data_IF_200087300343
#
_entry.id   IF_200087300343
#
_cell.length_a   1.000
_cell.length_b   1.000
_cell.length_c   1.000
_cell.angle_alpha   90.00
_cell.angle_beta   90.00
_cell.angle_gamma   90.00
#
_symmetry.space_group_name_H-M   'P 1'
#
loop_
_entity.id
_entity.type
_entity.pdbx_description
1 polymer ?
#
# COMPACT_ATOMS: atom_id res chain seq x y z
N UNK A 1 6.71 -40.87 24.65
CA UNK A 1 5.47 -41.52 23.45
C UNK A 1 5.19 -39.64 22.37
N UNK A 2 5.98 -40.00 21.15
CA UNK A 2 5.62 -38.44 20.45
C UNK A 2 4.70 -38.62 19.86
N UNK A 3 3.88 -37.21 20.17
CA UNK A 3 2.30 -37.29 19.35
C UNK A 3 3.10 -36.73 18.55
N UNK A 4 2.85 -37.33 17.47
CA UNK A 4 2.84 -36.80 16.20
C UNK A 4 1.51 -36.04 16.21
N UNK A 5 2.03 -34.75 16.40
CA UNK A 5 1.33 -33.31 16.04
C UNK A 5 0.21 -33.53 14.29
N UNK A 6 -0.78 -33.77 13.92
CA UNK A 6 -1.26 -34.07 12.40
C UNK A 6 -1.11 -32.82 11.84
N UNK A 7 -1.13 -33.25 10.67
CA UNK A 7 -0.71 -32.27 9.44
C UNK A 7 -2.25 -31.60 9.36
N UNK A 8 -2.11 -30.25 9.60
CA UNK A 8 -3.82 -29.53 9.68
C UNK A 8 -3.40 -28.13 8.42
N UNK A 9 -4.23 -28.79 7.54
CA UNK A 9 -4.34 -27.32 6.36
C UNK A 9 -5.68 -26.52 6.80
N UNK A 10 -5.45 -25.54 6.71
CA UNK A 10 -6.29 -24.22 7.12
C UNK A 10 -6.09 -23.50 5.53
N UNK A 11 -7.57 -22.71 5.34
CA UNK A 11 -7.82 -21.88 4.04
C UNK A 11 -8.38 -20.53 4.36
N UNK A 12 -7.05 -19.27 3.77
CA UNK A 12 -7.63 -18.31 4.67
C UNK A 12 -7.72 -17.33 2.99
N UNK A 13 -7.53 -15.88 2.57
CA UNK A 13 -7.94 -15.28 1.59
C UNK A 13 -6.51 -14.46 1.37
N UNK A 14 -6.15 -14.94 0.05
CA UNK A 14 -4.78 -14.97 -0.38
C UNK A 14 -4.79 -13.74 -0.91
N UNK A 15 -3.76 -12.94 -0.24
CA UNK A 15 -3.25 -11.06 -0.82
C UNK A 15 -2.57 -10.95 -1.54
N UNK A 16 -1.23 -11.54 -1.32
CA UNK A 16 -0.14 -11.67 -2.19
C UNK A 16 0.65 -13.17 -2.19
N UNK A 17 1.05 -13.25 -4.13
CA UNK A 17 1.63 -14.49 -4.18
C UNK A 17 2.50 -14.87 -3.57
N UNK A 18 2.38 -16.14 -3.56
CA UNK A 18 4.15 -16.45 -3.36
C UNK A 18 3.76 -18.08 -2.20
N UNK A 19 4.94 -19.05 -2.38
CA UNK A 19 5.00 -20.46 -1.26
C UNK A 19 6.32 -20.10 -0.58
N UNK A 20 6.26 -19.93 0.91
CA UNK A 20 6.67 -19.75 2.20
C UNK A 20 6.71 -20.63 2.73
N UNK A 21 7.71 -21.08 3.45
CA UNK A 21 8.34 -22.48 4.18
C UNK A 21 8.87 -21.75 5.48
N UNK A 22 8.58 -21.99 6.87
CA UNK A 22 9.37 -21.39 7.93
C UNK A 22 8.79 -21.82 9.21
N UNK A 23 8.68 -20.59 9.93
CA UNK A 23 8.57 -21.21 11.51
C UNK A 23 7.64 -19.78 12.32
N UNK A 24 6.42 -19.63 12.61
CA UNK A 24 5.96 -18.67 13.39
C UNK A 24 6.47 -17.69 14.47
N UNK A 25 6.29 -16.30 13.82
CA UNK A 25 6.55 -15.32 14.94
C UNK A 25 5.63 -14.33 15.46
N UNK A 26 4.77 -14.97 16.30
CA UNK A 26 3.67 -13.76 16.83
C UNK A 26 3.94 -12.39 17.19
N UNK A 27 3.33 -11.25 16.41
CA UNK A 27 3.59 -10.37 16.73
C UNK A 27 2.12 -9.77 17.44
N UNK A 28 2.29 -9.94 18.91
CA UNK A 28 1.59 -9.54 19.77
C UNK A 28 1.16 -7.90 19.68
N UNK A 29 0.01 -7.64 19.70
CA UNK A 29 -0.11 -6.13 19.94
C UNK A 29 -0.36 -6.13 21.36
N UNK A 30 0.76 -5.37 22.22
CA UNK A 30 -0.07 -5.15 23.63
C UNK A 30 -1.27 -4.64 23.97
N UNK A 31 -2.39 -5.07 24.31
CA UNK A 31 -3.38 -4.32 24.62
C UNK A 31 -3.45 -4.20 26.26
N UNK A 32 -1.73 -4.53 26.70
CA UNK A 32 -2.04 -4.34 28.17
C UNK A 32 -2.12 -2.86 28.60
N UNK A 33 -3.09 -2.40 29.47
CA UNK A 33 -3.52 -1.19 30.36
C UNK A 33 -1.83 -1.08 30.79
N UNK A 34 -1.72 0.13 29.83
CA UNK A 34 -0.77 1.31 30.26
C UNK A 34 -0.93 1.68 31.75
N UNK A 35 0.05 1.38 32.38
CA UNK A 35 0.38 1.63 34.00
C UNK A 35 -0.35 2.68 33.91
N UNK A 36 -1.03 3.54 34.87
CA UNK A 36 -1.17 4.86 35.16
C UNK A 36 -0.34 5.19 36.99
N UNK A 37 0.92 5.84 36.21
CA UNK A 37 1.43 6.34 37.13
C UNK A 37 1.76 7.81 37.24
N UNK A 38 1.60 8.16 38.73
CA UNK A 38 1.67 9.55 38.70
C UNK A 38 2.91 10.18 39.20
N UNK A 39 3.16 11.41 38.96
CA UNK A 39 4.33 12.18 38.35
C UNK A 39 4.28 13.63 39.37
N UNK A 40 5.36 14.01 40.21
CA UNK A 40 5.54 15.05 40.80
C UNK A 40 5.32 16.14 39.89
N UNK A 41 4.98 17.34 40.51
CA UNK A 41 5.14 18.56 39.51
C UNK A 41 6.12 19.21 38.88
N UNK A 42 7.58 18.58 39.52
CA UNK A 42 8.89 18.81 39.30
C UNK A 42 9.51 18.06 38.30
N UNK A 43 8.50 16.54 37.98
CA UNK A 43 8.96 15.87 37.16
C UNK A 43 8.11 15.91 35.68
N UNK A 44 6.93 16.86 35.88
CA UNK A 44 6.24 17.21 34.55
C UNK A 44 6.77 17.45 33.43
N UNK A 45 7.64 18.28 33.27
CA UNK A 45 8.95 18.97 31.96
C UNK A 45 9.69 17.46 31.67
N UNK A 46 10.19 16.77 32.76
CA UNK A 46 11.22 15.34 31.95
C UNK A 46 9.93 14.71 31.32
N UNK A 47 8.63 14.44 32.03
CA UNK A 47 7.86 13.86 30.68
C UNK A 47 7.52 14.17 29.83
N UNK A 48 6.77 15.30 29.99
CA UNK A 48 7.27 16.12 28.37
C UNK A 48 8.40 15.45 27.39
N UNK A 49 9.80 16.65 27.91
CA UNK A 49 10.95 15.89 27.24
C UNK A 49 10.88 14.34 26.29
N UNK A 50 10.69 13.71 27.37
CA UNK A 50 10.51 11.94 27.47
C UNK A 50 9.89 11.93 26.14
N UNK A 51 8.31 12.00 25.90
CA UNK A 51 7.35 12.01 24.83
C UNK A 51 7.93 12.93 24.09
N UNK A 52 8.62 14.10 23.58
CA UNK A 52 9.05 14.92 22.47
C UNK A 52 10.03 14.17 21.65
N UNK A 53 11.00 13.69 22.74
CA UNK A 53 12.17 12.62 22.20
C UNK A 53 11.75 11.37 21.86
N UNK A 54 10.63 10.71 22.38
CA UNK A 54 9.87 9.62 21.51
C UNK A 54 9.27 9.80 20.23
N UNK A 55 8.97 11.21 20.39
CA UNK A 55 8.22 11.38 18.93
C UNK A 55 8.84 11.60 17.53
N UNK A 56 9.98 12.48 18.57
CA UNK A 56 11.09 12.56 17.27
C UNK A 56 12.18 11.21 16.53
N UNK A 57 12.12 10.76 17.86
CA UNK A 57 12.65 9.32 17.17
C UNK A 57 11.79 8.25 15.96
N UNK A 58 10.39 8.25 16.32
CA UNK A 58 9.62 7.70 15.82
C UNK A 58 9.46 8.58 14.09
N UNK A 59 9.91 9.71 14.23
CA UNK A 59 9.51 10.38 12.65
C UNK A 59 10.97 10.39 12.20
N UNK A 60 12.06 10.28 12.82
CA UNK A 60 13.37 9.48 12.14
C UNK A 60 13.45 8.11 11.72
N UNK A 61 12.87 7.67 11.99
CA UNK A 61 12.36 5.87 11.79
C UNK A 61 11.89 6.16 10.86
N UNK A 62 10.68 6.63 10.66
CA UNK A 62 9.72 6.23 9.76
C UNK A 62 10.38 7.06 8.61
N UNK A 63 11.50 8.42 8.64
CA UNK A 63 12.03 8.65 7.60
C UNK A 63 13.14 8.10 6.72
N UNK A 64 13.40 7.35 8.23
CA UNK A 64 14.52 6.01 7.48
C UNK A 64 13.69 4.75 6.43
N UNK A 65 12.27 4.60 6.80
CA UNK A 65 12.24 3.45 5.65
C UNK A 65 11.51 3.94 4.38
N UNK A 66 11.40 5.39 4.61
CA UNK A 66 10.82 5.85 3.85
C UNK A 66 11.56 5.68 2.66
N UNK A 67 13.32 6.24 3.00
CA UNK A 67 14.55 6.63 2.15
C UNK A 67 14.61 5.15 1.41
N UNK A 68 14.21 3.88 2.39
CA UNK A 68 14.57 2.66 2.02
C UNK A 68 13.56 2.22 0.81
N UNK A 69 12.04 2.42 1.42
CA UNK A 69 11.00 2.50 0.26
C UNK A 69 11.15 2.98 -1.05
N UNK A 70 11.75 4.23 -1.23
CA UNK A 70 12.20 4.84 -2.16
C UNK A 70 13.60 4.15 -3.07
N UNK A 71 14.24 3.66 -2.36
CA UNK A 71 15.64 2.99 -3.16
C UNK A 71 15.01 1.59 -4.00
N UNK A 72 13.97 1.24 -3.02
CA UNK A 72 13.30 -0.18 -3.67
C UNK A 72 12.25 0.25 -4.67
N UNK A 73 12.19 1.84 -5.05
CA UNK A 73 11.01 2.16 -5.65
C UNK A 73 9.99 1.81 -5.32
N UNK A 74 9.37 1.72 -4.67
CA UNK A 74 8.31 1.26 -3.64
C UNK A 74 7.33 2.58 -3.37
N UNK A 75 6.56 3.38 -4.61
CA UNK A 75 6.25 4.63 -4.36
C UNK A 75 5.25 4.83 -3.12
N UNK A 76 3.99 3.98 -3.15
CA UNK A 76 2.39 3.89 -2.45
C UNK A 76 3.41 3.60 -1.14
N UNK A 77 4.28 2.85 -0.59
CA UNK A 77 3.95 2.82 0.25
C UNK A 77 5.48 4.28 0.87
N UNK A 78 5.81 4.79 0.11
CA UNK A 78 6.68 6.14 0.64
C UNK A 78 5.06 6.89 0.86
N UNK A 79 4.01 7.63 -0.07
CA UNK A 79 2.88 8.11 0.24
C UNK A 79 1.67 7.76 1.98
N UNK A 80 1.94 6.69 1.43
CA UNK A 80 1.34 6.07 3.18
C UNK A 80 2.43 6.58 4.34
N UNK A 81 3.20 6.49 4.02
CA UNK A 81 4.88 6.98 4.97
C UNK A 81 4.83 8.33 5.39
N UNK A 82 4.60 9.12 4.17
CA UNK A 82 3.99 10.85 4.37
C UNK A 82 2.91 11.02 5.45
N UNK A 83 1.86 10.38 5.35
CA UNK A 83 1.10 10.59 5.76
C UNK A 83 0.57 10.58 7.38
N UNK A 84 1.29 9.30 7.24
CA UNK A 84 2.36 8.90 9.25
C UNK A 84 2.64 10.17 9.59
N UNK A 85 4.03 10.67 8.74
CA UNK A 85 4.78 11.86 9.06
C UNK A 85 3.99 12.78 9.47
N UNK A 86 3.00 13.43 8.38
CA UNK A 86 1.56 14.71 8.83
C UNK A 86 0.92 14.20 9.92
N UNK A 87 0.72 13.00 10.25
CA UNK A 87 -0.37 12.93 11.43
C UNK A 87 0.76 13.08 12.65
N UNK A 88 2.19 12.94 12.75
CA UNK A 88 3.12 12.96 13.94
C UNK A 88 3.07 14.51 13.89
N UNK A 89 2.75 15.50 13.00
CA UNK A 89 3.05 16.33 13.45
C UNK A 89 1.63 17.39 13.30
N UNK A 90 0.29 16.77 13.48
CA UNK A 90 -0.52 17.22 14.10
C UNK A 90 -0.30 17.52 16.07
N UNK A 91 -1.29 18.68 16.32
CA UNK A 91 -1.15 19.43 17.69
C UNK A 91 -1.83 18.81 17.96
N UNK A 92 -2.77 17.69 17.66
CA UNK A 92 -3.33 16.31 18.84
C UNK A 92 -2.44 15.50 19.00
N UNK A 93 -1.07 15.03 18.72
CA UNK A 93 -0.31 14.46 18.63
C UNK A 93 0.72 15.18 19.58
N UNK A 94 0.71 16.44 19.50
CA UNK A 94 2.07 16.69 19.96
C UNK A 94 1.15 17.62 21.35
N UNK A 95 0.98 19.40 21.08
CA UNK A 95 0.67 19.96 22.29
C UNK A 95 -0.49 19.44 22.62
N UNK A 96 -1.55 18.61 22.41
CA UNK A 96 -2.76 17.60 22.99
C UNK A 96 -1.93 16.81 24.53
N UNK A 97 -0.78 16.21 23.95
CA UNK A 97 -0.60 15.19 25.12
C UNK A 97 0.29 15.97 26.06
N UNK A 98 1.59 16.82 25.65
CA UNK A 98 1.83 17.44 26.98
C UNK A 98 0.76 18.39 27.45
N UNK A 99 0.05 19.47 26.73
CA UNK A 99 -0.86 19.84 28.00
C UNK A 99 -1.80 18.80 28.95
N UNK A 100 -2.24 17.47 28.45
CA UNK A 100 -2.70 16.20 28.99
C UNK A 100 -1.76 16.08 30.42
N UNK A 101 -0.48 15.59 29.69
CA UNK A 101 0.38 15.68 30.91
C UNK A 101 0.63 16.69 32.43
N UNK A 102 0.14 18.03 31.83
CA UNK A 102 0.68 18.74 32.87
C UNK A 102 -0.84 19.03 33.19
N UNK A 103 -1.70 18.41 33.44
CA UNK A 103 -2.79 18.78 33.19
C UNK A 103 -3.21 17.52 34.65
N UNK A 104 -2.93 15.91 34.25
CA UNK A 104 -3.34 15.37 34.66
C UNK A 104 -2.15 14.92 35.55
N UNK A 105 -0.76 15.15 35.85
CA UNK A 105 0.27 15.03 36.56
C UNK A 105 0.32 13.48 36.16
N UNK A 106 0.19 13.14 34.95
CA UNK A 106 0.56 10.92 34.86
C UNK A 106 1.53 10.96 33.88
N UNK A 107 2.45 10.09 33.75
CA UNK A 107 3.05 9.66 33.10
C UNK A 107 2.65 9.09 31.41
N UNK A 108 3.67 10.14 30.46
CA UNK A 108 3.67 10.29 29.41
C UNK A 108 3.06 9.04 28.38
N UNK A 109 2.77 7.58 29.09
CA UNK A 109 2.26 6.59 28.43
C UNK A 109 0.84 6.91 28.29
N UNK A 110 0.53 7.09 29.60
CA UNK A 110 -0.72 6.83 29.93
C UNK A 110 -1.78 8.39 29.73
N UNK A 111 -1.00 9.38 29.41
CA UNK A 111 -1.19 11.04 28.70
C UNK A 111 -1.74 10.31 27.39
N UNK A 112 -0.68 9.87 26.23
CA UNK A 112 -1.20 9.68 25.13
C UNK A 112 -1.66 8.60 24.98
N UNK A 113 -1.55 7.34 25.56
CA UNK A 113 -2.97 6.25 25.81
C UNK A 113 -4.47 6.74 25.63
N UNK A 114 -4.65 7.71 26.82
CA UNK A 114 -5.80 8.20 27.17
C UNK A 114 -6.68 8.64 25.64
N UNK A 115 -5.55 9.51 24.92
CA UNK A 115 -5.82 10.31 23.83
C UNK A 115 -6.29 9.93 22.78
N UNK A 116 -5.36 8.61 22.48
CA UNK A 116 -5.50 7.54 21.55
C UNK A 116 -7.02 6.92 22.06
N UNK A 117 -7.64 6.58 22.78
CA UNK A 117 -8.49 5.87 23.07
C UNK A 117 -9.76 6.94 23.34
N UNK A 118 -9.51 8.04 23.27
CA UNK A 118 -10.79 9.34 23.25
C UNK A 118 -10.86 9.83 21.59
N UNK A 119 -9.80 9.58 20.97
CA UNK A 119 -10.28 9.14 19.39
C UNK A 119 -10.57 8.48 18.93
N UNK A 120 -10.33 7.19 19.39
CA UNK A 120 -11.06 5.86 19.25
C UNK A 120 -12.42 5.95 19.44
N UNK A 121 -13.05 6.55 20.63
CA UNK A 121 -14.56 6.05 20.76
C UNK A 121 -15.12 7.20 19.65
N UNK A 122 -14.75 8.43 19.11
CA UNK A 122 -14.94 9.46 17.65
C UNK A 122 -14.95 8.78 16.87
N UNK A 123 -14.34 7.94 16.84
CA UNK A 123 -14.28 6.98 15.63
C UNK A 123 -15.13 5.88 15.39
N UNK A 124 -14.84 5.30 16.19
CA UNK A 124 -16.41 4.03 16.44
C UNK A 124 -17.83 4.63 16.40
N UNK A 125 -18.20 5.95 16.65
CA UNK A 125 -19.47 6.49 16.31
C UNK A 125 -19.15 6.79 14.65
N UNK A 126 -18.51 7.24 14.10
CA UNK A 126 -18.50 7.27 12.34
C UNK A 126 -18.42 6.15 11.93
N UNK A 127 -19.80 5.36 11.27
CA UNK A 127 -19.25 3.70 10.42
C UNK A 127 -18.58 4.28 8.73
N UNK A 128 -18.11 5.10 8.55
CA UNK A 128 -17.35 5.17 7.64
C UNK A 128 -15.69 4.30 7.25
N UNK A 129 -15.92 3.61 6.61
CA UNK A 129 -14.38 2.89 6.36
C UNK A 129 -13.40 3.77 5.98
N UNK A 130 -13.65 5.26 5.51
CA UNK A 130 -12.22 6.02 5.75
C UNK A 130 -12.11 6.24 6.80
N UNK A 131 -12.71 6.78 7.98
CA UNK A 131 -12.38 7.28 9.11
C UNK A 131 -12.03 6.16 10.33
N UNK A 132 -12.37 4.82 9.93
CA UNK A 132 -11.42 3.47 10.22
C UNK A 132 -10.31 3.24 10.21
N UNK A 133 -9.66 3.22 8.70
CA UNK A 133 -8.58 3.25 8.03
C UNK A 133 -7.61 4.69 8.43
N UNK A 134 -7.73 5.64 8.66
CA UNK A 134 -7.76 6.71 9.29
C UNK A 134 -7.47 6.92 10.92
N UNK A 135 -7.78 5.65 11.71
CA UNK A 135 -8.00 5.66 13.04
C UNK A 135 -6.47 4.59 12.86
N UNK A 136 -6.90 3.65 12.18
CA UNK A 136 -5.58 2.63 12.38
C UNK A 136 -3.67 3.09 12.00
N UNK A 137 -3.62 4.05 11.26
CA UNK A 137 -2.77 4.81 10.95
C UNK A 137 -2.47 5.33 12.03
N UNK A 138 -3.65 5.71 13.16
CA UNK A 138 -3.11 6.81 14.95
C UNK A 138 -2.62 6.00 15.10
N UNK A 139 -3.32 4.69 15.38
CA UNK A 139 -2.66 3.22 15.97
C UNK A 139 -0.87 3.03 15.82
N UNK A 140 -0.80 2.73 14.51
CA UNK A 140 0.16 2.47 14.07
C UNK A 140 1.51 3.72 14.88
N UNK A 141 1.30 5.03 14.62
CA UNK A 141 2.22 5.90 15.09
C UNK A 141 2.06 5.79 16.49
N UNK A 142 0.84 5.71 17.29
CA UNK A 142 1.20 5.48 18.88
C UNK A 142 1.84 4.43 19.15
N UNK A 143 1.56 2.75 18.96
CA UNK A 143 2.51 2.05 19.09
C UNK A 143 3.72 2.10 19.06
N UNK A 144 4.47 2.91 18.10
CA UNK A 144 5.78 3.60 18.01
C UNK A 144 6.23 4.39 18.62
N UNK A 145 5.68 5.48 18.86
CA UNK A 145 5.74 6.32 20.11
C UNK A 145 6.18 5.44 21.40
N UNK A 146 5.27 4.93 21.35
CA UNK A 146 4.77 3.92 22.72
C UNK A 146 6.46 2.76 22.69
N UNK A 147 6.62 2.35 21.73
CA UNK A 147 7.94 1.33 21.63
C UNK A 147 8.89 2.38 22.27
N UNK A 148 9.26 3.63 21.57
CA UNK A 148 10.35 4.64 21.99
C UNK A 148 10.18 5.02 23.65
N UNK A 149 9.06 5.16 24.27
CA UNK A 149 8.71 5.76 25.51
C UNK A 149 9.53 4.89 26.16
N UNK A 150 9.03 2.98 25.82
CA UNK A 150 9.17 2.05 26.91
C UNK A 150 10.77 1.65 26.85
N UNK A 151 11.32 2.16 26.02
CA UNK A 151 12.70 1.91 24.92
C UNK A 151 13.23 0.06 25.13
N UNK A 152 11.95 -0.29 24.18
CA UNK A 152 11.73 -1.77 23.82
C UNK A 152 12.26 -1.89 22.39
N UNK A 153 13.49 -1.76 22.18
CA UNK A 153 14.42 -2.25 20.99
C UNK A 153 13.89 -3.71 20.35
N UNK A 154 13.24 -4.40 20.98
CA UNK A 154 13.11 -5.71 20.75
C UNK A 154 12.18 -6.06 19.95
N UNK A 155 11.15 -4.88 19.96
CA UNK A 155 9.98 -5.27 19.23
C UNK A 155 9.75 -4.97 17.85
N UNK A 156 10.91 -4.44 16.74
CA UNK A 156 10.52 -4.60 15.48
C UNK A 156 10.94 -5.71 14.72
N UNK A 157 10.28 -5.73 13.28
CA UNK A 157 10.81 -6.55 12.51
C UNK A 157 11.98 -6.94 11.54
N UNK A 158 13.02 -6.20 12.37
CA UNK A 158 14.57 -5.79 11.53
C UNK A 158 15.06 -7.12 11.87
N UNK A 159 14.98 -7.48 13.29
CA UNK A 159 16.14 -8.40 13.85
C UNK A 159 15.33 -10.39 13.96
N UNK A 160 14.53 -10.89 13.11
CA UNK A 160 13.54 -11.53 13.34
C UNK A 160 14.81 -12.82 12.62
N UNK A 161 14.91 -14.11 13.41
CA UNK A 161 15.28 -14.96 12.28
C UNK A 161 14.79 -15.20 10.60
N UNK A 162 15.69 -15.91 10.00
CA UNK A 162 15.40 -16.07 8.49
C UNK A 162 14.36 -17.12 8.22
N UNK A 163 13.44 -16.57 7.01
CA UNK A 163 12.17 -17.97 6.99
C UNK A 163 11.12 -17.51 8.28
N UNK A 164 10.84 -16.31 8.76
CA UNK A 164 9.86 -16.39 9.95
C UNK A 164 9.02 -16.17 8.93
N UNK A 165 7.45 -16.70 9.53
CA UNK A 165 6.30 -16.70 9.32
C UNK A 165 5.68 -15.45 10.70
N UNK A 166 5.25 -14.86 10.16
CA UNK A 166 4.63 -13.56 10.84
C UNK A 166 3.10 -14.04 11.00
N UNK A 167 2.73 -14.10 12.51
CA UNK A 167 1.05 -14.27 12.88
C UNK A 167 1.04 -12.89 13.27
N UNK A 168 0.29 -12.36 13.14
CA UNK A 168 -0.89 -11.52 13.60
C UNK A 168 -2.13 -11.26 13.59
N UNK A 169 -2.68 -10.59 14.58
CA UNK A 169 -4.19 -10.23 14.55
C UNK A 169 -4.61 -9.22 13.03
N UNK A 170 -3.86 -8.56 12.65
CA UNK A 170 -3.53 -7.25 12.09
C UNK A 170 -1.77 -7.12 11.78
N UNK A 171 -1.43 -6.66 10.69
CA UNK A 171 -0.15 -6.13 10.20
C UNK A 171 -0.45 -4.48 9.35
N UNK A 172 0.20 -3.39 9.81
CA UNK A 172 0.45 -2.61 9.18
C UNK A 172 1.23 -1.80 8.03
N UNK A 173 0.76 -0.82 7.54
CA UNK A 173 2.02 -0.78 6.63
C UNK A 173 3.15 -0.27 6.66
N UNK A 174 3.66 0.20 7.89
CA UNK A 174 4.66 0.67 9.16
C UNK A 174 5.54 -1.11 9.01
N UNK A 175 5.31 -1.78 9.83
CA UNK A 175 5.43 -3.54 9.72
C UNK A 175 5.77 -3.89 8.39
N UNK A 176 4.64 -3.96 7.82
CA UNK A 176 5.35 -4.32 6.21
C UNK A 176 6.36 -3.66 5.54
N UNK A 177 6.50 -2.35 5.69
CA UNK A 177 7.95 -1.68 5.43
C UNK A 177 9.24 -2.07 5.84
N UNK A 178 8.89 -2.16 7.10
CA UNK A 178 9.63 -2.14 8.11
C UNK A 178 10.67 -3.89 7.48
N UNK A 179 9.88 -4.71 7.30
CA UNK A 179 10.00 -6.01 6.88
C UNK A 179 11.42 -6.24 5.64
N UNK A 180 12.18 -7.63 6.08
CA UNK A 180 13.02 -7.69 5.09
C UNK A 180 12.74 -9.00 4.59
N UNK A 181 12.80 -8.83 3.14
CA UNK A 181 12.04 -10.04 2.24
C UNK A 181 13.37 -11.24 2.38
N UNK A 182 14.24 -11.26 3.05
CA UNK A 182 15.41 -12.04 3.34
C UNK A 182 14.73 -13.16 4.52
N UNK A 183 13.92 -12.29 5.43
CA UNK A 183 14.21 -12.56 7.02
C UNK A 183 12.87 -13.40 6.63
N UNK A 184 11.41 -12.35 6.33
CA UNK A 184 10.27 -12.79 6.16
C UNK A 184 9.80 -13.73 5.17
N UNK A 185 9.45 -14.88 5.68
CA UNK A 185 8.76 -16.06 4.52
C UNK A 185 7.32 -14.75 4.23
N UNK A 186 7.00 -14.96 5.33
CA UNK A 186 5.04 -14.91 5.11
C UNK A 186 4.71 -14.10 5.69
N UNK A 187 3.25 -13.39 5.61
CA UNK A 187 2.34 -12.89 6.57
C UNK A 187 1.08 -13.95 6.26
N UNK A 188 0.58 -14.28 7.88
CA UNK A 188 -0.82 -14.63 8.21
C UNK A 188 -1.09 -13.80 8.98
N UNK A 189 -3.00 -13.14 8.61
CA UNK A 189 -3.19 -12.33 9.86
C UNK A 189 -4.80 -12.67 10.04
N UNK A 190 -5.44 -12.27 11.10
CA UNK A 190 -6.92 -12.45 11.26
C UNK A 190 -7.67 -11.23 10.43
N UNK A 191 -6.78 -10.20 10.63
CA UNK A 191 -7.93 -9.14 9.89
C UNK A 191 -7.32 -8.78 8.64
N UNK A 192 -7.69 -7.84 8.20
CA UNK A 192 -7.37 -7.07 6.65
C UNK A 192 -7.57 -7.06 5.23
N UNK A 193 -7.27 -6.78 4.33
CA UNK A 193 -8.03 -6.95 3.03
C UNK A 193 -6.92 -6.66 1.95
N UNK A 194 -7.21 -7.15 0.79
CA UNK A 194 -6.38 -6.91 -0.25
C UNK A 194 -6.31 -5.48 -0.63
N UNK A 195 -6.95 -4.40 -0.24
CA UNK A 195 -6.49 -3.34 -0.52
C UNK A 195 -6.29 -2.49 0.50
N UNK A 196 -5.63 -2.76 1.69
CA UNK A 196 -5.30 -2.25 2.92
C UNK A 196 -3.59 -2.01 2.25
N UNK A 197 -3.31 -0.66 3.04
CA UNK A 197 -1.79 -0.11 3.20
C UNK A 197 -1.27 -1.36 3.37
N UNK A 198 -1.17 -2.31 4.22
CA UNK A 198 -0.21 -3.12 4.53
C UNK A 198 0.04 -4.41 3.30
N UNK A 199 -1.48 -4.17 2.62
CA UNK A 199 -1.50 -5.16 1.51
C UNK A 199 -0.34 -4.85 0.46
N UNK A 200 -0.86 -3.71 -0.69
CA UNK A 200 -0.08 -2.69 -1.25
C UNK A 200 1.29 -2.77 -1.03
N UNK A 201 2.00 -2.60 0.03
CA UNK A 201 3.45 -2.59 0.43
C UNK A 201 3.79 -4.05 0.83
N UNK A 202 3.21 -5.07 0.98
CA UNK A 202 3.27 -6.55 1.07
C UNK A 202 3.40 -7.08 -0.69
N UNK A 203 2.74 -6.62 -1.38
CA UNK A 203 2.10 -6.85 -2.71
C UNK A 203 3.54 -6.10 -3.85
N UNK A 204 3.99 -5.16 -3.35
CA UNK A 204 5.16 -4.36 -3.88
C UNK A 204 6.37 -4.98 -3.61
N UNK A 205 6.80 -6.04 -2.59
CA UNK A 205 7.56 -5.98 -2.02
C UNK A 205 7.39 -7.74 -2.28
N UNK A 206 6.57 -8.24 -2.89
CA UNK A 206 6.54 -9.79 -3.13
C UNK A 206 6.20 -10.69 -2.32
N UNK A 207 6.25 -10.27 -0.64
CA UNK A 207 5.89 -11.16 0.67
C UNK A 207 4.85 -12.17 0.39
N UNK A 208 4.31 -13.00 0.71
CA UNK A 208 3.44 -14.05 0.38
C UNK A 208 3.05 -13.84 1.94
N UNK A 209 1.21 -13.35 1.13
CA UNK A 209 0.77 -12.92 2.47
C UNK A 209 -0.83 -13.80 2.56
N UNK A 210 -1.26 -14.62 3.44
CA UNK A 210 -2.74 -14.41 3.63
C UNK A 210 -3.57 -14.03 4.70
N UNK A 211 -4.82 -14.08 4.59
CA UNK A 211 -5.72 -12.99 5.35
C UNK A 211 -6.69 -14.01 5.39
N UNK A 212 -7.31 -13.35 7.00
CA UNK A 212 -8.74 -14.04 7.61
C UNK A 212 -8.81 -15.39 8.02
N UNK A 213 -7.29 -15.74 9.23
CA UNK A 213 -7.17 -16.94 9.52
C UNK A 213 -7.73 -16.71 11.15
N UNK A 214 -8.66 -17.58 11.61
CA UNK A 214 -8.41 -17.46 12.95
C UNK A 214 -7.62 -18.76 13.86
N UNK A 215 -6.23 -18.03 13.52
CA UNK A 215 -5.22 -18.96 14.28
C UNK A 215 -5.25 -19.14 15.59
N UNK A 216 -5.88 -18.09 16.41
CA UNK A 216 -6.67 -18.87 18.12
C UNK A 216 -7.32 -20.37 18.17
N UNK A 217 -7.75 -20.81 17.36
CA UNK A 217 -8.37 -21.84 16.95
C UNK A 217 -7.54 -22.85 16.72
N UNK A 218 -5.88 -22.94 16.68
CA UNK A 218 -4.89 -23.85 16.88
C UNK A 218 -3.87 -23.84 17.35
N UNK A 219 -3.51 -24.76 17.94
CA UNK A 219 -1.93 -24.76 19.01
C UNK A 219 -0.79 -24.49 18.18
N UNK A 220 -0.23 -22.97 17.93
CA UNK A 220 1.14 -23.16 17.34
C UNK A 220 1.82 -23.00 17.84
N UNK A 221 2.93 -23.58 17.63
CA UNK A 221 3.93 -23.22 18.61
C UNK A 221 5.19 -22.85 17.79
N UNK A 222 5.93 -22.06 18.19
CA UNK A 222 7.37 -21.65 18.05
C UNK A 222 8.49 -22.55 17.27
N UNK A 223 8.15 -24.04 17.37
CA UNK A 223 9.10 -24.50 16.73
C UNK A 223 8.04 -25.33 15.68
N UNK A 224 6.90 -25.19 14.90
CA UNK A 224 5.86 -25.95 14.32
C UNK A 224 6.19 -25.12 12.79
N UNK A 225 6.49 -26.13 11.94
CA UNK A 225 7.05 -25.67 10.62
C UNK A 225 5.96 -25.50 10.16
N UNK A 226 5.60 -24.09 9.27
CA UNK A 226 4.18 -23.53 8.51
C UNK A 226 4.64 -23.61 7.07
N UNK A 227 3.82 -23.85 6.50
CA UNK A 227 3.83 -23.98 4.71
C UNK A 227 2.37 -22.22 4.41
N UNK A 228 3.20 -21.47 3.90
CA UNK A 228 2.08 -20.55 3.35
C UNK A 228 2.04 -20.41 1.47
N UNK A 229 1.02 -20.31 1.62
CA UNK A 229 0.90 -20.52 0.18
C UNK A 229 -0.44 -19.53 -0.56
N UNK A 230 0.16 -18.31 -0.42
CA UNK A 230 -0.86 -16.91 -0.96
C UNK A 230 -0.98 -16.94 -2.20
N UNK A 231 -0.98 -17.49 -3.26
CA UNK A 231 -1.73 -18.10 -4.33
C UNK A 231 -3.03 -18.81 -3.94
N UNK A 232 -2.84 -19.60 -3.19
CA UNK A 232 -4.48 -19.97 -3.41
C UNK A 232 -4.93 -19.88 -2.14
N UNK A 233 -4.44 -19.38 -0.93
CA UNK A 233 -4.40 -19.11 0.48
C UNK A 233 -4.77 -20.33 1.05
N UNK A 234 -3.76 -21.62 1.38
CA UNK A 234 -3.66 -22.60 2.14
C UNK A 234 -2.34 -22.77 2.68
N UNK A 235 -2.37 -22.68 3.73
CA UNK A 235 -1.22 -22.33 5.62
C UNK A 235 -1.61 -24.08 5.64
N UNK A 236 -0.47 -24.95 5.91
CA UNK A 236 -0.37 -26.37 6.27
C UNK A 236 0.50 -25.86 7.24
N UNK A 237 -0.07 -26.17 8.85
CA UNK A 237 0.85 -26.55 9.69
C UNK A 237 1.11 -27.56 10.26
N UNK A 238 2.02 -27.97 10.95
CA UNK A 238 2.87 -28.79 11.05
C UNK A 238 3.20 -29.93 9.76
N UNK A 239 3.35 -29.67 8.56
CA UNK A 239 3.66 -30.25 7.18
C UNK A 239 3.97 -32.07 7.45
N UNK A 240 3.95 -33.14 6.81
CA UNK A 240 4.26 -34.18 6.48
C UNK A 240 5.28 -33.90 5.36
N UNK A 241 6.36 -34.92 5.86
CA UNK A 241 7.84 -34.87 4.58
C UNK A 241 7.33 -34.84 3.30
N UNK A 242 6.14 -35.66 3.07
CA UNK A 242 5.88 -35.40 1.51
C UNK A 242 5.24 -33.97 1.24
N UNK A 243 4.55 -33.71 2.10
CA UNK A 243 3.66 -32.32 1.98
C UNK A 243 4.69 -31.35 1.89
N UNK A 244 5.59 -31.50 2.42
CA UNK A 244 7.22 -30.18 2.86
C UNK A 244 7.81 -30.37 1.49
N UNK A 245 8.19 -31.57 0.42
CA UNK A 245 8.93 -32.06 -0.50
C UNK A 245 8.22 -31.58 -1.56
N UNK A 246 6.34 -31.78 -1.93
CA UNK A 246 5.51 -31.05 -2.90
C UNK A 246 5.78 -29.68 -2.67
N UNK A 247 5.56 -28.80 -1.73
CA UNK A 247 5.50 -27.97 -1.54
C UNK A 247 7.31 -27.23 -2.18
N UNK A 248 8.12 -27.69 -1.58
CA UNK A 248 9.52 -27.03 -1.76
C UNK A 248 9.83 -27.31 -3.64
N UNK A 249 9.09 -28.52 -3.91
CA UNK A 249 9.53 -28.81 -5.46
C UNK A 249 8.65 -27.80 -6.33
N UNK A 250 7.37 -27.49 -5.67
CA UNK A 250 6.34 -26.61 -6.42
C UNK A 250 7.10 -24.89 -6.35
N UNK A 251 7.64 -24.73 -5.27
CA UNK A 251 8.37 -23.46 -5.09
C UNK A 251 9.49 -22.90 -5.85
N UNK A 252 10.44 -24.50 -5.96
CA UNK A 252 11.22 -24.06 -7.09
C UNK A 252 10.77 -23.92 -8.37
N UNK A 253 10.13 -24.72 -8.43
CA UNK A 253 9.27 -25.02 -10.01
C UNK A 253 9.07 -23.43 -10.60
N UNK A 254 8.04 -22.35 -9.43
CA UNK A 254 7.94 -21.30 -10.06
C UNK A 254 9.06 -20.01 -9.64
N UNK A 255 10.30 -20.51 -9.09
CA UNK A 255 11.23 -19.64 -9.05
C UNK A 255 12.05 -19.72 -10.74
N UNK A 256 11.83 -21.40 -10.91
CA UNK A 256 13.00 -21.69 -12.82
C UNK A 256 12.00 -20.91 -13.26
N UNK A 257 10.78 -21.02 -13.45
CA UNK A 257 9.90 -20.94 -14.17
C UNK A 257 9.73 -19.26 -14.32
N UNK A 258 9.63 -18.35 -13.39
CA UNK A 258 10.13 -16.77 -13.37
C UNK A 258 10.85 -16.53 -13.85
N UNK A 259 12.24 -17.27 -13.71
CA UNK A 259 13.43 -17.07 -14.03
C UNK A 259 13.67 -17.26 -15.65
N UNK A 260 13.34 -18.15 -15.97
CA UNK A 260 13.15 -18.34 -18.22
C UNK A 260 12.52 -17.85 -18.53
N UNK A 261 11.23 -17.60 -17.74
CA UNK A 261 10.16 -16.09 -18.49
C UNK A 261 11.29 -14.70 -18.55
N UNK A 262 11.95 -14.42 -17.72
CA UNK A 262 13.36 -13.15 -17.82
C UNK A 262 14.00 -13.29 -18.96
N UNK A 263 14.78 -14.69 -18.49
CA UNK A 263 15.63 -15.10 -19.89
C UNK A 263 14.82 -14.97 -21.35
N UNK A 264 13.76 -15.55 -21.49
CA UNK A 264 12.97 -14.96 -23.03
C UNK A 264 12.51 -13.70 -22.78
N UNK A 265 12.49 -12.59 -22.02
CA UNK A 265 12.38 -11.42 -21.97
C UNK A 265 13.23 -10.83 -23.43
N UNK A 266 13.77 -10.89 -23.47
CA UNK A 266 14.54 -10.32 -24.60
C UNK A 266 13.90 -11.15 -26.53
N UNK A 267 13.02 -12.23 -26.56
CA UNK A 267 13.29 -12.80 -27.63
C UNK A 267 11.67 -11.65 -28.22
N UNK A 268 11.85 -11.41 -29.34
CA UNK A 268 10.87 -10.75 -30.49
C UNK A 268 9.16 -11.79 -30.48
N UNK A 269 8.21 -11.04 -29.49
CA UNK A 269 6.94 -11.62 -30.15
C UNK A 269 6.89 -11.69 -31.28
N UNK A 270 6.83 -12.94 -31.64
CA UNK A 270 6.20 -13.32 -33.50
C UNK A 270 5.30 -14.43 -33.51
N UNK A 271 3.76 -14.32 -34.53
CA UNK A 271 3.24 -16.17 -34.94
C UNK A 271 3.96 -17.02 -35.92
N UNK A 272 3.74 -18.10 -35.86
CA UNK A 272 4.32 -19.12 -36.57
C UNK A 272 5.03 -18.52 -37.78
N UNK A 273 4.00 -17.60 -38.32
CA UNK A 273 4.55 -17.37 -40.09
C UNK A 273 4.69 -15.87 -39.83
N UNK A 274 5.54 -15.65 -38.76
CA UNK A 274 6.46 -13.87 -38.69
C UNK A 274 6.08 -13.00 -38.55
N UNK A 275 4.17 -12.81 -38.23
CA UNK A 275 3.47 -12.01 -37.76
C UNK A 275 4.08 -11.12 -36.43
N UNK A 276 4.85 -9.85 -36.20
CA UNK A 276 5.60 -9.41 -35.37
C UNK A 276 4.01 -8.59 -34.43
N UNK A 277 4.01 -9.28 -33.09
CA UNK A 277 3.01 -8.52 -32.55
C UNK A 277 3.69 -8.29 -30.77
N UNK A 278 3.02 -6.72 -30.79
CA UNK A 278 3.30 -6.09 -29.69
C UNK A 278 2.86 -6.61 -28.43
N UNK A 279 3.42 -6.89 -27.42
CA UNK A 279 2.58 -7.38 -25.95
C UNK A 279 3.21 -6.09 -24.82
N UNK A 280 2.47 -5.10 -24.31
CA UNK A 280 1.84 -4.11 -23.48
C UNK A 280 1.60 -4.79 -22.27
N UNK A 281 2.12 -3.92 -21.44
CA UNK A 281 1.84 -3.79 -19.75
C UNK A 281 0.66 -3.29 -19.37
N UNK A 282 -0.54 -3.79 -18.65
CA UNK A 282 -1.11 -2.80 -17.81
C UNK A 282 -0.50 -2.51 -16.42
N UNK A 283 -0.37 -0.95 -16.62
CA UNK A 283 0.36 -0.54 -15.29
C UNK A 283 -0.22 0.37 -14.08
N UNK A 284 -0.16 -0.03 -13.14
CA UNK A 284 -0.82 0.93 -11.89
C UNK A 284 0.63 1.67 -10.52
N UNK A 285 1.78 0.76 -10.76
CA UNK A 285 2.92 1.28 -9.79
C UNK A 285 4.20 1.21 -10.85
N UNK A 286 4.97 2.14 -10.37
CA UNK A 286 5.91 2.75 -11.20
C UNK A 286 7.19 1.40 -11.06
N UNK A 287 6.97 0.48 -9.99
CA UNK A 287 7.72 -0.62 -9.82
C UNK A 287 7.33 -1.69 -11.02
N UNK A 288 6.29 -2.06 -11.54
CA UNK A 288 5.45 -3.23 -12.94
C UNK A 288 6.38 -2.32 -13.90
N UNK A 289 6.65 -0.95 -14.54
CA UNK A 289 7.76 -0.59 -14.85
C UNK A 289 8.84 -1.47 -15.28
N UNK A 290 9.60 -1.55 -14.14
CA UNK A 290 10.81 -2.64 -13.96
C UNK A 290 10.65 -4.25 -14.35
N UNK A 291 9.72 -4.49 -14.29
CA UNK A 291 8.78 -5.99 -14.63
C UNK A 291 8.56 -5.97 -16.06
N UNK A 292 8.15 -4.94 -16.63
CA UNK A 292 8.09 -4.33 -18.03
C UNK A 292 9.33 -4.76 -18.80
N UNK A 293 10.12 -3.82 -18.19
CA UNK A 293 11.69 -3.97 -19.05
C UNK A 293 12.20 -5.47 -18.78
N UNK A 294 11.89 -6.16 -17.52
CA UNK A 294 12.75 -7.23 -17.05
C UNK A 294 12.05 -8.14 -18.61
N UNK A 295 10.57 -8.53 -18.97
CA UNK A 295 10.21 -9.49 -19.34
C UNK A 295 9.65 -8.89 -20.73
N UNK A 296 10.25 -8.13 -21.49
CA UNK A 296 10.87 -7.62 -22.71
C UNK A 296 9.23 -7.24 -23.26
N UNK A 297 8.22 -6.71 -22.74
CA UNK A 297 7.42 -6.03 -23.13
C UNK A 297 7.17 -4.95 -23.56
N UNK A 298 6.75 -4.57 -25.25
CA UNK A 298 6.99 -3.82 -26.23
C UNK A 298 6.47 -2.13 -25.89
N UNK A 299 6.10 -1.75 -24.43
CA UNK A 299 5.33 -0.93 -24.35
C UNK A 299 4.16 -0.89 -22.83
N UNK A 300 3.89 0.11 -22.62
CA UNK A 300 2.56 0.65 -21.52
C UNK A 300 1.26 0.48 -22.38
N UNK A 301 0.36 -0.44 -22.60
CA UNK A 301 -0.53 -0.57 -22.78
C UNK A 301 -1.42 0.12 -22.19
N UNK A 302 -1.92 0.21 -21.11
CA UNK A 302 -2.82 0.80 -20.22
C UNK A 302 -1.89 1.40 -18.86
N UNK A 303 -1.46 3.13 -18.51
CA UNK A 303 -1.43 3.48 -17.31
C UNK A 303 -2.24 4.08 -16.68
N UNK A 304 -2.95 2.74 -15.27
CA UNK A 304 -4.23 3.51 -14.49
C UNK A 304 -3.61 4.51 -13.64
N UNK A 305 -4.44 5.65 -13.94
CA UNK A 305 -4.44 6.87 -12.84
C UNK A 305 -5.06 6.93 -11.73
N UNK A 306 -6.32 5.83 -11.11
CA UNK A 306 -6.77 6.01 -10.29
C UNK A 306 -6.28 5.80 -9.04
N UNK A 307 -4.95 5.75 -9.08
CA UNK A 307 -4.20 5.84 -7.76
C UNK A 307 -3.63 6.40 -7.12
N UNK A 308 -3.37 7.78 -7.94
CA UNK A 308 -2.81 9.14 -7.72
C UNK A 308 -4.13 9.69 -6.82
N UNK A 309 -5.67 9.30 -7.45
CA UNK A 309 -6.58 10.11 -6.51
C UNK A 309 -7.31 9.92 -5.35
N UNK A 310 -7.17 8.12 -5.80
CA UNK A 310 -7.90 7.03 -4.49
C UNK A 310 -7.63 7.43 -3.03
N UNK A 311 -6.39 8.07 -2.91
CA UNK A 311 -6.30 8.03 -1.66
C UNK A 311 -6.37 9.78 -0.98
N UNK A 312 -6.94 10.67 -1.79
CA UNK A 312 -7.05 11.82 -1.35
C UNK A 312 -8.13 12.56 -0.86
N UNK A 313 -8.70 13.77 -0.25
CA UNK A 313 -9.40 14.25 -0.09
C UNK A 313 -9.96 15.60 -1.47
N UNK A 314 -9.17 15.79 -2.47
CA UNK A 314 -9.11 16.64 -3.30
C UNK A 314 -8.34 16.06 -4.48
N UNK A 315 -8.85 16.64 -5.89
CA UNK A 315 -8.36 16.90 -6.99
C UNK A 315 -6.63 16.43 -6.76
N UNK A 316 -5.43 16.11 -7.28
CA UNK A 316 -4.61 16.39 -7.76
C UNK A 316 -4.73 17.44 -8.28
N UNK A 317 -3.58 18.52 -8.02
CA UNK A 317 -3.26 19.62 -8.98
C UNK A 317 -2.95 19.53 -10.46
N UNK A 318 -2.35 20.18 -11.78
CA UNK A 318 -1.57 19.68 -12.57
C UNK A 318 -0.30 19.71 -11.97
N UNK A 319 0.54 19.96 -11.25
CA UNK A 319 1.82 20.19 -11.40
C UNK A 319 2.06 18.54 -10.49
N UNK A 320 1.03 18.14 -9.72
CA UNK A 320 1.07 17.03 -8.91
C UNK A 320 1.00 15.75 -10.28
N UNK A 321 0.27 15.48 -11.17
CA UNK A 321 -0.51 14.86 -11.82
C UNK A 321 0.71 14.77 -12.64
N UNK A 322 1.23 16.12 -13.13
CA UNK A 322 2.50 16.15 -14.35
C UNK A 322 3.47 14.96 -13.90
N UNK A 323 3.99 15.66 -12.61
CA UNK A 323 5.24 15.19 -11.91
C UNK A 323 4.54 13.20 -12.03
N UNK A 324 4.23 13.14 -11.88
CA UNK A 324 3.51 11.56 -11.42
C UNK A 324 3.84 10.59 -13.06
N UNK A 325 3.12 11.48 -14.05
CA UNK A 325 2.89 11.48 -15.34
C UNK A 325 4.31 11.21 -16.30
N UNK A 326 4.99 12.37 -16.36
CA UNK A 326 6.52 12.63 -16.60
C UNK A 326 7.46 11.66 -15.80
N UNK A 327 7.31 11.26 -14.06
CA UNK A 327 8.02 9.65 -13.74
C UNK A 327 8.14 8.70 -14.81
N UNK A 328 6.25 8.35 -14.80
CA UNK A 328 6.64 7.06 -16.06
C UNK A 328 6.80 6.89 -17.80
N UNK A 329 6.84 8.34 -17.73
CA UNK A 329 7.83 8.12 -19.23
C UNK A 329 9.13 8.13 -19.24
N UNK A 330 9.90 9.08 -18.03
CA UNK A 330 11.11 9.04 -18.44
C UNK A 330 11.45 7.42 -18.15
N UNK A 331 10.77 6.77 -17.19
CA UNK A 331 10.79 5.63 -16.70
C UNK A 331 10.94 4.10 -17.69
N UNK A 332 10.12 4.98 -18.39
CA UNK A 332 9.23 3.65 -19.74
C UNK A 332 10.91 3.80 -20.40
N UNK A 333 11.66 4.20 -20.81
CA UNK A 333 12.59 4.68 -21.48
C UNK A 333 12.75 4.86 -22.90
N UNK A 334 11.59 5.47 -23.45
CA UNK A 334 11.46 5.17 -25.05
C UNK A 334 10.20 4.44 -25.60
N UNK A 335 9.92 3.61 -24.49
CA UNK A 335 8.64 2.88 -24.45
C UNK A 335 7.55 3.49 -24.74
N UNK A 336 6.15 3.18 -25.93
CA UNK A 336 5.20 3.94 -25.96
C UNK A 336 4.03 3.60 -24.29
N UNK A 337 3.75 4.76 -23.88
CA UNK A 337 3.05 4.59 -23.01
C UNK A 337 1.14 4.84 -23.03
N UNK A 338 0.29 4.36 -22.85
CA UNK A 338 -1.18 4.73 -22.81
C UNK A 338 -1.45 4.93 -21.84
N UNK A 339 -2.13 6.61 -21.44
CA UNK A 339 -2.23 7.05 -20.23
C UNK A 339 -3.85 6.99 -20.31
N UNK A 340 -4.92 6.24 -19.50
CA UNK A 340 -6.16 6.18 -19.12
C UNK A 340 -6.47 7.32 -18.33
N UNK A 341 -7.21 8.53 -19.15
CA UNK A 341 -7.86 9.58 -18.27
C UNK A 341 -8.94 8.82 -17.63
N UNK A 342 -9.45 9.89 -16.67
CA UNK A 342 -9.91 9.16 -15.22
C UNK A 342 -10.80 7.83 -15.35
N UNK A 343 -10.93 7.03 -14.87
CA UNK A 343 -12.26 5.94 -14.19
C UNK A 343 -12.93 6.31 -13.29
N UNK A 344 -13.34 7.60 -13.11
CA UNK A 344 -14.07 7.90 -11.87
C UNK A 344 -15.53 7.80 -12.18
N UNK A 345 -16.23 7.26 -10.80
CA UNK A 345 -17.92 7.30 -10.89
C UNK A 345 -17.92 6.14 -10.54
N UNK A 346 -19.36 6.11 -10.09
CA UNK A 346 -19.89 4.70 -10.07
C UNK A 346 -19.75 4.18 -8.48
N UNK A 347 -18.71 3.28 -7.89
CA UNK A 347 -17.93 2.80 -7.09
C UNK A 347 -16.63 3.58 -6.48
N UNK A 348 -16.52 4.22 -7.32
CA UNK A 348 -15.15 4.78 -7.34
C UNK A 348 -14.95 6.87 -6.97
N UNK A 349 -15.27 7.04 -5.56
CA UNK A 349 -15.47 8.27 -5.24
C UNK A 349 -14.26 9.03 -4.52
N UNK A 350 -14.13 10.36 -4.64
CA UNK A 350 -13.67 11.43 -3.79
C UNK A 350 -14.41 11.30 -2.61
N UNK A 351 -13.16 11.08 -0.84
CA UNK A 351 -13.93 11.27 0.13
C UNK A 351 -15.24 12.16 0.49
N UNK A 352 -15.39 13.51 -0.38
CA UNK A 352 -16.06 14.78 -0.19
C UNK A 352 -16.83 14.93 -1.09
N UNK A 353 -17.40 14.29 -2.17
CA UNK A 353 -18.28 14.43 -3.16
C UNK A 353 -19.48 14.05 -3.20
N UNK A 354 -20.56 15.12 -2.95
CA UNK A 354 -21.76 14.84 -2.57
C UNK A 354 -22.53 13.99 -4.03
N UNK A 355 -22.41 12.88 -4.16
CA UNK A 355 -23.14 12.17 -5.47
C UNK A 355 -24.56 12.16 -5.19
N UNK A 356 -25.03 12.20 -6.31
CA UNK A 356 -26.69 11.52 -6.28
C UNK A 356 -26.68 9.96 -6.46
N UNK A 357 -27.50 10.11 -5.58
CA UNK A 357 -27.61 8.48 -5.76
C UNK A 357 -27.91 7.95 -6.80
N UNK A 358 -27.23 6.90 -7.88
CA UNK A 358 -27.68 6.49 -9.27
C UNK A 358 -28.26 5.06 -8.48
N UNK A 359 -29.39 4.53 -9.22
CA UNK A 359 -29.56 3.18 -9.54
C UNK A 359 -29.07 1.93 -9.81
N UNK A 360 -27.90 2.51 -10.99
CA UNK A 360 -26.75 2.00 -11.25
C UNK A 360 -25.44 2.50 -11.93
N UNK A 361 -24.65 2.81 -10.90
CA UNK A 361 -23.57 3.56 -10.64
C UNK A 361 -22.63 3.15 -11.71
N UNK A 362 -22.52 1.73 -11.68
CA UNK A 362 -21.20 1.28 -12.93
C UNK A 362 -21.73 1.62 -14.09
N UNK A 363 -22.92 1.70 -14.96
CA UNK A 363 -23.55 2.48 -16.00
C UNK A 363 -23.45 4.02 -15.97
N UNK A 364 -23.55 4.09 -14.54
CA UNK A 364 -23.90 5.80 -14.63
C UNK A 364 -22.76 6.88 -15.21
N UNK A 365 -22.81 8.14 -14.32
CA UNK A 365 -22.04 9.04 -14.69
C UNK A 365 -20.44 9.07 -14.36
N UNK A 366 -20.00 8.49 -14.91
CA UNK A 366 -18.41 7.60 -15.29
C UNK A 366 -17.89 7.90 -15.94
N UNK A 367 -16.21 7.48 -15.66
CA UNK A 367 -15.44 7.72 -16.98
C UNK A 367 -15.79 8.69 -17.69
N UNK A 368 -15.59 8.65 -18.81
CA UNK A 368 -15.44 9.97 -20.09
C UNK A 368 -16.72 10.92 -19.66
N UNK A 369 -17.90 10.14 -19.21
CA UNK A 369 -19.05 11.02 -18.39
C UNK A 369 -18.77 11.84 -17.74
N UNK A 370 -18.26 11.36 -16.58
CA UNK A 370 -17.44 12.29 -15.68
C UNK A 370 -16.79 13.43 -15.90
N UNK A 371 -16.06 13.18 -16.74
CA UNK A 371 -14.86 13.67 -17.78
C UNK A 371 -15.63 15.38 -18.17
N UNK A 372 -16.77 14.30 -18.44
CA UNK A 372 -16.91 15.79 -19.74
C UNK A 372 -18.10 16.87 -19.03
N UNK A 373 -18.79 15.78 -17.71
CA UNK A 373 -19.62 17.15 -16.74
C UNK A 373 -18.55 17.81 -15.92
N UNK A 374 -17.52 17.37 -15.62
CA UNK A 374 -16.24 18.06 -14.93
C UNK A 374 -15.45 18.59 -15.44
N UNK A 375 -15.64 19.39 -16.95
CA UNK A 375 -14.47 20.01 -17.82
C UNK A 375 -13.50 20.12 -17.27
N UNK A 376 -13.53 21.18 -16.02
CA UNK A 376 -12.34 21.49 -15.26
C UNK A 376 -11.08 20.66 -14.41
N UNK A 377 -11.44 19.94 -14.14
CA UNK A 377 -10.84 18.72 -13.87
C UNK A 377 -10.05 17.88 -14.92
N UNK A 378 -10.74 17.56 -15.78
CA UNK A 378 -10.49 17.06 -17.05
C UNK A 378 -9.30 17.78 -17.81
N UNK A 379 -9.56 19.07 -18.04
CA UNK A 379 -8.69 19.59 -18.29
C UNK A 379 -7.12 19.96 -17.44
N UNK A 380 -7.15 19.89 -16.42
CA UNK A 380 -6.42 19.71 -15.78
C UNK A 380 -5.36 18.73 -15.79
N UNK A 381 -6.20 17.48 -15.98
CA UNK A 381 -5.68 16.19 -16.34
C UNK A 381 -5.13 16.01 -17.88
N UNK A 382 -5.86 16.53 -18.33
CA UNK A 382 -5.01 16.89 -20.01
C UNK A 382 -4.38 17.49 -20.32
N UNK A 383 -3.77 19.06 -19.54
CA UNK A 383 -2.38 19.42 -19.82
C UNK A 383 -1.40 18.51 -18.96
N UNK A 384 -1.62 17.66 -17.89
CA UNK A 384 -0.46 17.43 -17.28
C UNK A 384 0.26 16.14 -17.96
N UNK A 385 -0.74 15.58 -18.61
CA UNK A 385 -0.71 13.98 -19.84
C UNK A 385 -0.16 15.18 -21.20
N UNK A 386 0.10 15.95 -21.29
CA UNK A 386 0.09 16.63 -22.38
C UNK A 386 1.36 17.17 -22.65
N UNK A 387 1.90 17.75 -20.98
CA UNK A 387 3.21 18.47 -21.09
C UNK A 387 3.85 17.05 -20.48
N UNK A 388 3.44 15.81 -20.00
CA UNK A 388 4.48 14.74 -20.03
C UNK A 388 4.56 13.79 -21.65
N UNK A 389 4.25 14.82 -22.32
CA UNK A 389 4.39 14.02 -23.55
C UNK A 389 5.29 14.93 -24.52
N UNK A 390 6.23 16.12 -24.08
CA UNK A 390 7.32 16.26 -24.02
C UNK A 390 8.52 15.70 -23.71
N UNK A 391 7.78 14.62 -22.81
CA UNK A 391 9.37 13.19 -22.51
C UNK A 391 9.75 11.98 -22.62
N UNK A 392 8.77 11.49 -24.06
CA UNK A 392 8.29 10.58 -24.48
C UNK A 392 7.25 10.23 -25.60
N UNK A 393 7.03 9.40 -25.90
CA UNK A 393 6.09 8.43 -26.54
C UNK A 393 4.63 8.13 -25.99
N UNK A 394 3.51 9.34 -25.82
CA UNK A 394 2.66 9.29 -24.94
C UNK A 394 1.13 8.99 -26.05
N UNK A 395 0.25 8.43 -25.59
CA UNK A 395 -1.36 8.15 -25.61
C UNK A 395 -1.98 8.31 -24.95
N UNK A 396 -3.01 8.74 -25.22
CA UNK A 396 -4.07 9.24 -24.32
C UNK A 396 -4.93 8.22 -25.11
N UNK A 397 -5.79 7.33 -23.73
CA UNK A 397 -7.12 6.60 -23.54
C UNK A 397 -8.52 6.95 -22.87
N UNK A 398 -9.20 7.50 -23.40
CA UNK A 398 -10.61 8.05 -23.14
C UNK A 398 -12.01 6.63 -22.73
N UNK A 399 -11.73 6.50 -21.69
CA UNK A 399 -12.47 5.27 -20.87
C UNK A 399 -13.61 5.17 -21.21
N UNK A 400 -14.41 4.24 -21.26
CA UNK A 400 -15.94 4.48 -21.42
C UNK A 400 -16.99 5.06 -22.27
N UNK A 401 -16.09 5.32 -23.31
CA UNK A 401 -17.15 6.26 -24.44
C UNK A 401 -18.04 4.75 -25.47
N UNK A 402 -19.24 5.67 -24.83
CA UNK A 402 -20.12 4.91 -25.67
C UNK A 402 -21.42 5.46 -26.77
N UNK A 403 -20.63 6.85 -27.02
CA UNK A 403 -21.42 7.76 -28.53
C UNK A 403 -19.87 8.23 -28.66
N UNK A 404 -20.48 8.39 -30.50
CA UNK A 404 -19.37 9.52 -31.29
C UNK A 404 -19.46 10.78 -30.47
N UNK A 405 -20.47 11.33 -29.90
CA UNK A 405 -20.58 12.57 -29.53
C UNK A 405 -19.46 12.51 -28.25
N UNK A 406 -19.52 12.26 -27.20
CA UNK A 406 -18.65 11.52 -25.71
C UNK A 406 -16.82 11.92 -26.83
N UNK A 407 -17.06 11.00 -27.69
CA UNK A 407 -15.65 10.99 -28.25
C UNK A 407 -15.36 12.40 -28.60
N UNK A 408 -16.11 13.02 -30.01
CA UNK A 408 -16.59 14.49 -30.35
C UNK A 408 -15.57 15.27 -29.40
N UNK A 409 -16.65 15.69 -28.63
CA UNK A 409 -16.00 16.27 -27.30
C UNK A 409 -15.17 16.60 -26.41
N UNK A 410 -14.36 14.88 -26.05
CA UNK A 410 -13.22 15.01 -25.84
C UNK A 410 -11.68 15.23 -26.54
N UNK A 411 -12.08 15.18 -27.64
CA UNK A 411 -11.03 15.40 -28.59
C UNK A 411 -11.36 16.70 -28.85
N UNK A 412 -11.85 17.48 -28.83
CA UNK A 412 -12.26 19.34 -28.95
C UNK A 412 -11.79 20.10 -27.72
N UNK A 413 -11.99 19.15 -26.42
CA UNK A 413 -11.40 19.66 -25.22
C UNK A 413 -9.95 19.28 -25.02
N UNK A 414 -8.93 18.56 -25.18
CA UNK A 414 -7.89 17.72 -25.59
C UNK A 414 -7.57 18.82 -27.05
N UNK A 415 -7.73 18.98 -27.82
CA UNK A 415 -7.62 20.24 -29.41
C UNK A 415 -6.97 21.70 -28.30
N UNK A 416 -8.28 22.16 -27.74
CA UNK A 416 -8.29 23.28 -26.86
C UNK A 416 -7.26 23.66 -26.02
N UNK A 417 -6.89 22.85 -25.16
CA UNK A 417 -5.97 22.42 -23.98
C UNK A 417 -4.39 22.64 -24.72
N UNK A 418 -4.70 21.75 -25.62
CA UNK A 418 -3.25 21.90 -26.64
C UNK A 418 -2.80 23.04 -27.21
N UNK A 419 -3.74 23.72 -27.55
CA UNK A 419 -3.27 25.37 -28.12
C UNK A 419 -3.40 26.13 -26.89
N UNK A 420 -4.59 26.12 -25.22
CA UNK A 420 -3.73 26.71 -24.13
C UNK A 420 -1.95 27.08 -23.99
N UNK A 421 -1.42 25.44 -24.54
CA UNK A 421 -0.43 25.09 -24.27
C UNK A 421 0.85 25.53 -24.67
N UNK A 422 0.13 26.00 -26.18
CA UNK A 422 0.94 26.16 -27.03
C UNK A 422 0.77 27.78 -26.72
N UNK A 423 0.14 28.53 -27.01
CA UNK A 423 -0.01 29.49 -26.56
C UNK A 423 0.76 30.18 -25.52
N UNK A 424 0.58 29.42 -24.50
CA UNK A 424 2.00 29.88 -22.93
C UNK A 424 3.47 29.30 -23.58
N UNK A 425 3.64 28.55 -24.66
CA UNK A 425 5.11 28.36 -24.61
C UNK A 425 5.52 27.06 -24.09
N UNK A 426 4.50 26.47 -23.54
CA UNK A 426 4.80 25.30 -22.94
C UNK A 426 5.25 23.94 -23.33
N UNK A 427 5.93 22.89 -23.13
CA UNK A 427 6.24 22.36 -24.15
C UNK A 427 5.44 20.99 -24.15
#
# INVERSE_FOLDING_TARGET
>A
MNVQEKEILIRGTPICRGIAIGYPIFIKIPENSIPEISVTSQEVEGEIVRYQTAVIRGREEIQLLQKRLRNQDIADGVDILDSHLQIMRDPLLTTAVEERIRKTHKNAEHAFYSLVKECQRKFDSVKDPFFQERYKEIQDIYRRVLRHLRNDEQAGLSDIPENSIIIAQDITALDTAEADNNRIGAFITKCGGATSHAAIVAKAKGIPYVTSIDFEEFEITENMQIIVDGRTGDIVLNPSAETLIKYERLRDRLHTHFQSLTQQGGLESETYDGYKVGLSANIEMFNELEMLHQFGGSGVGLLRTESTFLSRDSFPSEEEQFAVYRHFVEKAKGLPIVIRTFDLGGDKHLVNQKISYECNPFLGCRAIRFSLKEKDIFKVQLRAILRASAYGDVHIMFPMVSALSELLEAKDLLENVRQELISKNVP
#
